data_IF_882436528644
#
_entry.id   IF_882436528644
#
_cell.length_a   1.000
_cell.length_b   1.000
_cell.length_c   1.000
_cell.angle_alpha   90.00
_cell.angle_beta   90.00
_cell.angle_gamma   90.00
#
_symmetry.space_group_name_H-M   'P 1'
#
loop_
_entity.id
_entity.type
_entity.pdbx_description
1 polymer ?
2 polymer ?
3 non-polymer ?
4 non-polymer ?
5 water ?
#
# COMPACT_ATOMS: atom_id res chain seq x y z
N UNK A 1 3.58 -16.66 -12.96
CA UNK A 1 4.52 -16.50 -14.09
C UNK A 1 5.76 -15.72 -13.66
N UNK A 2 5.61 -14.56 -13.03
CA UNK A 2 6.82 -13.89 -12.57
C UNK A 2 6.83 -13.44 -11.12
N UNK A 3 7.97 -13.66 -10.47
CA UNK A 3 8.14 -13.32 -9.06
C UNK A 3 9.48 -12.64 -8.85
N UNK A 4 9.45 -11.50 -8.15
CA UNK A 4 10.67 -10.74 -7.89
C UNK A 4 11.32 -11.19 -6.61
N UNK A 5 12.64 -11.20 -6.59
CA UNK A 5 13.38 -11.59 -5.38
C UNK A 5 14.62 -10.71 -5.29
N UNK A 6 15.03 -10.37 -4.08
CA UNK A 6 16.21 -9.55 -3.90
C UNK A 6 16.29 -8.89 -2.54
N UNK A 7 17.37 -8.12 -2.30
CA UNK A 7 17.62 -7.40 -1.05
C UNK A 7 16.53 -6.42 -0.64
N UNK A 8 16.10 -6.59 0.61
CA UNK A 8 15.09 -5.78 1.29
C UNK A 8 15.60 -4.36 1.46
N UNK A 9 16.88 -4.26 1.80
CA UNK A 9 17.52 -2.99 2.06
C UNK A 9 18.89 -2.85 1.40
N UNK A 10 19.15 -1.66 0.88
CA UNK A 10 20.46 -1.37 0.31
C UNK A 10 20.86 -0.03 0.88
N UNK A 11 22.17 0.14 0.97
CA UNK A 11 22.81 1.33 1.52
C UNK A 11 23.14 2.28 0.38
N UNK A 12 23.18 3.60 0.63
CA UNK A 12 23.51 4.49 -0.49
C UNK A 12 24.90 4.27 -1.07
N UNK A 13 25.01 4.51 -2.38
CA UNK A 13 26.22 4.39 -3.19
C UNK A 13 26.45 2.96 -3.63
N UNK A 14 25.67 2.03 -3.09
CA UNK A 14 25.78 0.63 -3.47
C UNK A 14 25.05 0.38 -4.78
N UNK A 15 25.10 -0.87 -5.23
CA UNK A 15 24.42 -1.31 -6.44
C UNK A 15 23.22 -2.14 -5.99
N UNK A 16 22.08 -1.97 -6.64
CA UNK A 16 20.90 -2.74 -6.28
C UNK A 16 20.73 -3.87 -7.30
N UNK A 17 20.53 -5.10 -6.81
CA UNK A 17 20.34 -6.25 -7.70
C UNK A 17 19.05 -7.00 -7.41
N UNK A 18 18.28 -7.28 -8.46
CA UNK A 18 17.03 -8.01 -8.26
C UNK A 18 16.90 -9.09 -9.31
N UNK A 19 16.14 -10.11 -8.99
CA UNK A 19 15.93 -11.19 -9.91
C UNK A 19 14.43 -11.43 -10.10
N UNK A 20 14.06 -11.78 -11.33
CA UNK A 20 12.68 -12.07 -11.64
C UNK A 20 12.67 -13.49 -12.19
N UNK A 21 12.04 -14.38 -11.43
CA UNK A 21 11.95 -15.76 -11.82
C UNK A 21 10.65 -15.94 -12.57
N UNK A 22 10.76 -16.35 -13.83
CA UNK A 22 9.60 -16.54 -14.68
C UNK A 22 9.32 -18.02 -14.90
N UNK A 23 8.06 -18.39 -14.78
CA UNK A 23 7.64 -19.77 -14.98
C UNK A 23 6.40 -19.74 -15.86
N UNK A 24 6.16 -20.81 -16.60
CA UNK A 24 4.98 -20.85 -17.46
C UNK A 24 5.22 -20.41 -18.89
N UNK A 25 6.28 -19.63 -19.10
CA UNK A 25 6.59 -19.15 -20.44
C UNK A 25 8.07 -18.84 -20.53
N UNK A 26 8.65 -19.10 -21.70
CA UNK A 26 10.07 -18.87 -21.93
C UNK A 26 10.39 -17.43 -22.31
N UNK A 27 11.21 -16.77 -21.50
CA UNK A 27 11.57 -15.39 -21.79
C UNK A 27 12.30 -15.23 -23.13
N UNK A 28 12.53 -16.33 -23.83
CA UNK A 28 13.20 -16.29 -25.13
C UNK A 28 12.23 -16.50 -26.30
N UNK A 29 10.99 -16.84 -25.97
CA UNK A 29 9.96 -17.09 -26.96
C UNK A 29 9.22 -15.85 -27.48
N UNK A 30 8.99 -14.87 -26.60
CA UNK A 30 8.29 -13.66 -27.01
C UNK A 30 8.17 -12.65 -25.89
N UNK A 31 7.46 -11.56 -26.14
CA UNK A 31 7.25 -10.52 -25.12
C UNK A 31 8.51 -9.73 -24.77
N UNK A 32 8.30 -8.53 -24.26
CA UNK A 32 9.36 -7.65 -23.79
C UNK A 32 9.28 -7.83 -22.25
N UNK A 33 10.43 -7.96 -21.60
CA UNK A 33 10.46 -8.17 -20.16
C UNK A 33 10.97 -6.93 -19.45
N UNK A 34 10.08 -6.28 -18.71
CA UNK A 34 10.44 -5.05 -18.05
C UNK A 34 10.66 -5.06 -16.54
N UNK A 35 11.20 -3.94 -16.08
CA UNK A 35 11.39 -3.67 -14.66
C UNK A 35 10.68 -2.32 -14.52
N UNK A 36 9.73 -2.25 -13.60
CA UNK A 36 8.94 -1.05 -13.36
C UNK A 36 8.89 -0.80 -11.87
N UNK A 37 9.00 0.47 -11.46
CA UNK A 37 8.96 0.78 -10.04
C UNK A 37 7.94 1.83 -9.66
N UNK A 38 7.54 1.78 -8.40
CA UNK A 38 6.56 2.71 -7.87
C UNK A 38 7.15 3.28 -6.59
N UNK A 39 7.37 4.59 -6.56
CA UNK A 39 7.94 5.25 -5.39
C UNK A 39 6.87 5.51 -4.33
N UNK A 40 7.27 5.69 -3.07
CA UNK A 40 6.19 5.96 -2.12
C UNK A 40 5.56 7.24 -2.66
N UNK A 41 4.25 7.24 -2.80
CA UNK A 41 3.59 8.40 -3.36
C UNK A 41 2.82 7.89 -4.58
N UNK A 42 3.08 6.65 -4.93
CA UNK A 42 2.39 6.00 -6.04
C UNK A 42 2.81 6.44 -7.44
N UNK A 43 3.95 7.10 -7.53
CA UNK A 43 4.43 7.52 -8.84
C UNK A 43 5.21 6.37 -9.49
N UNK A 44 4.71 5.93 -10.65
CA UNK A 44 5.25 4.85 -11.47
C UNK A 44 6.32 5.35 -12.44
N UNK A 45 7.23 4.45 -12.80
CA UNK A 45 8.30 4.75 -13.73
C UNK A 45 8.83 3.45 -14.33
N UNK A 46 8.80 3.36 -15.66
CA UNK A 46 9.29 2.18 -16.37
C UNK A 46 10.80 2.37 -16.38
N UNK A 47 11.56 1.34 -16.04
CA UNK A 47 13.00 1.47 -16.02
C UNK A 47 13.69 0.97 -17.29
N UNK A 48 13.06 0.01 -17.96
CA UNK A 48 13.64 -0.52 -19.16
C UNK A 48 13.18 -1.95 -19.35
N UNK A 49 13.62 -2.58 -20.43
CA UNK A 49 13.24 -3.96 -20.67
C UNK A 49 14.25 -4.70 -21.52
N UNK A 50 14.17 -6.01 -21.47
CA UNK A 50 15.03 -6.82 -22.30
C UNK A 50 14.11 -7.62 -23.24
N UNK A 51 14.29 -7.36 -24.54
CA UNK A 51 13.56 -8.02 -25.62
C UNK A 51 13.87 -9.52 -25.56
N UNK A 52 12.94 -10.32 -26.06
CA UNK A 52 13.08 -11.78 -26.05
C UNK A 52 14.22 -12.26 -26.95
N UNK A 53 14.73 -11.36 -27.78
CA UNK A 53 15.83 -11.71 -28.66
C UNK A 53 17.19 -11.35 -28.04
N UNK A 54 17.17 -10.87 -26.79
CA UNK A 54 18.38 -10.53 -26.05
C UNK A 54 18.75 -9.06 -26.09
N UNK A 55 17.92 -8.30 -26.74
CA UNK A 55 18.14 -6.89 -26.93
C UNK A 55 17.60 -5.99 -25.79
N UNK A 56 18.12 -4.77 -25.69
CA UNK A 56 17.75 -3.89 -24.59
C UNK A 56 17.25 -2.47 -24.91
N UNK A 57 16.51 -1.87 -23.98
CA UNK A 57 15.96 -0.52 -24.16
C UNK A 57 15.69 0.05 -22.76
N UNK A 58 16.49 1.05 -22.39
CA UNK A 58 16.41 1.67 -21.08
C UNK A 58 15.75 3.03 -21.05
N UNK A 59 15.42 3.46 -19.85
CA UNK A 59 14.81 4.75 -19.60
C UNK A 59 15.99 5.72 -19.69
N UNK A 60 15.93 6.68 -20.60
CA UNK A 60 17.04 7.60 -20.77
C UNK A 60 17.61 8.21 -19.49
N UNK A 61 16.76 8.52 -18.52
CA UNK A 61 17.24 9.12 -17.28
C UNK A 61 17.95 8.15 -16.34
N UNK A 62 17.99 6.88 -16.71
CA UNK A 62 18.64 5.85 -15.89
C UNK A 62 19.67 5.13 -16.72
N UNK A 63 19.82 5.54 -17.97
CA UNK A 63 20.72 4.86 -18.88
C UNK A 63 22.11 4.50 -18.41
N UNK A 64 22.81 5.44 -17.77
CA UNK A 64 24.18 5.21 -17.32
C UNK A 64 24.35 4.35 -16.07
N UNK A 65 23.26 4.17 -15.34
CA UNK A 65 23.27 3.43 -14.08
C UNK A 65 22.62 2.05 -14.08
N UNK A 66 21.84 1.77 -15.11
CA UNK A 66 21.10 0.53 -15.20
C UNK A 66 21.67 -0.51 -16.15
N UNK A 67 21.35 -1.76 -15.85
CA UNK A 67 21.77 -2.89 -16.66
C UNK A 67 20.74 -3.99 -16.46
N UNK A 68 20.15 -4.46 -17.55
CA UNK A 68 19.16 -5.53 -17.47
C UNK A 68 19.72 -6.70 -18.25
N UNK A 69 19.88 -7.83 -17.57
CA UNK A 69 20.40 -9.01 -18.21
C UNK A 69 19.44 -10.16 -17.96
N UNK A 70 19.79 -11.36 -18.46
CA UNK A 70 18.94 -12.51 -18.29
C UNK A 70 19.71 -13.81 -18.33
N UNK A 71 19.11 -14.87 -17.80
CA UNK A 71 19.70 -16.19 -17.84
C UNK A 71 18.66 -17.08 -18.51
N UNK A 72 18.80 -17.26 -19.82
CA UNK A 72 17.86 -18.07 -20.59
C UNK A 72 17.75 -19.50 -20.07
N UNK A 73 18.85 -20.05 -19.57
CA UNK A 73 18.81 -21.42 -19.07
C UNK A 73 17.96 -21.56 -17.81
N UNK A 74 17.93 -20.52 -16.98
CA UNK A 74 17.12 -20.59 -15.75
C UNK A 74 15.79 -19.86 -15.93
N UNK A 75 15.61 -19.23 -17.08
CA UNK A 75 14.41 -18.48 -17.42
C UNK A 75 14.11 -17.37 -16.40
N UNK A 76 15.10 -16.51 -16.19
CA UNK A 76 14.96 -15.38 -15.28
C UNK A 76 15.75 -14.22 -15.82
N UNK A 77 15.34 -12.99 -15.50
CA UNK A 77 16.06 -11.84 -15.96
C UNK A 77 16.36 -10.94 -14.77
N UNK A 78 17.36 -10.08 -14.91
CA UNK A 78 17.78 -9.26 -13.79
C UNK A 78 17.90 -7.76 -14.00
N UNK A 79 17.83 -7.06 -12.88
CA UNK A 79 17.97 -5.61 -12.86
C UNK A 79 19.15 -5.29 -11.98
N UNK A 80 19.97 -4.37 -12.45
CA UNK A 80 21.10 -3.89 -11.68
C UNK A 80 21.06 -2.38 -11.80
N UNK A 81 20.98 -1.70 -10.64
CA UNK A 81 20.95 -0.25 -10.59
C UNK A 81 22.11 0.23 -9.71
N UNK A 82 23.12 0.82 -10.35
CA UNK A 82 24.30 1.31 -9.65
C UNK A 82 24.09 2.61 -8.90
N UNK A 83 25.05 2.93 -8.05
CA UNK A 83 25.05 4.16 -7.25
C UNK A 83 23.67 4.68 -6.85
N UNK A 84 22.95 3.89 -6.06
CA UNK A 84 21.63 4.26 -5.60
C UNK A 84 21.69 5.29 -4.49
N UNK A 85 20.56 5.93 -4.21
CA UNK A 85 20.43 6.93 -3.14
C UNK A 85 19.04 6.75 -2.54
N UNK A 86 18.74 7.57 -1.53
CA UNK A 86 17.45 7.54 -0.83
C UNK A 86 16.28 7.86 -1.77
N UNK A 87 16.55 8.22 -3.00
CA UNK A 87 15.47 8.51 -3.93
C UNK A 87 14.92 7.19 -4.50
N UNK A 88 15.85 6.27 -4.76
CA UNK A 88 15.60 4.93 -5.33
C UNK A 88 14.70 4.00 -4.51
N UNK A 89 14.37 4.41 -3.29
CA UNK A 89 13.49 3.61 -2.47
C UNK A 89 12.17 3.44 -3.23
N UNK A 90 11.77 2.20 -3.49
CA UNK A 90 10.53 1.96 -4.19
C UNK A 90 10.14 0.50 -4.20
N UNK A 91 8.93 0.23 -4.68
CA UNK A 91 8.46 -1.12 -4.83
C UNK A 91 8.81 -1.47 -6.27
N UNK A 92 9.58 -2.54 -6.47
CA UNK A 92 10.01 -2.93 -7.80
C UNK A 92 9.23 -4.12 -8.35
N UNK A 93 8.72 -3.98 -9.57
CA UNK A 93 7.99 -5.04 -10.24
C UNK A 93 8.67 -5.41 -11.55
N UNK A 94 8.58 -6.69 -11.90
CA UNK A 94 9.07 -7.14 -13.18
C UNK A 94 7.79 -7.47 -13.91
N UNK A 95 7.79 -7.32 -15.24
CA UNK A 95 6.59 -7.61 -16.01
C UNK A 95 6.97 -7.88 -17.44
N UNK A 96 5.99 -8.32 -18.24
CA UNK A 96 6.22 -8.57 -19.65
C UNK A 96 4.99 -8.14 -20.42
N UNK A 97 5.18 -7.75 -21.68
CA UNK A 97 4.05 -7.33 -22.49
C UNK A 97 4.37 -7.44 -23.97
N UNK A 98 3.33 -7.43 -24.79
CA UNK A 98 3.45 -7.50 -26.24
C UNK A 98 2.50 -6.49 -26.83
N UNK A 99 2.26 -5.41 -26.08
CA UNK A 99 1.39 -4.32 -26.49
C UNK A 99 -0.08 -4.69 -26.33
N UNK A 100 -0.46 -5.88 -26.77
CA UNK A 100 -1.85 -6.29 -26.65
C UNK A 100 -2.19 -6.80 -25.25
N UNK A 101 -1.18 -7.27 -24.53
CA UNK A 101 -1.40 -7.78 -23.19
C UNK A 101 -0.16 -7.60 -22.30
N UNK A 102 -0.37 -7.69 -20.99
CA UNK A 102 0.72 -7.54 -20.03
C UNK A 102 0.53 -8.45 -18.83
N UNK A 103 1.63 -8.81 -18.18
CA UNK A 103 1.60 -9.67 -17.00
C UNK A 103 2.59 -9.07 -16.00
N UNK A 104 2.20 -9.05 -14.72
CA UNK A 104 3.03 -8.47 -13.67
C UNK A 104 3.32 -9.41 -12.51
N UNK A 105 4.42 -9.12 -11.82
CA UNK A 105 4.79 -9.92 -10.66
C UNK A 105 4.01 -9.36 -9.48
N UNK A 106 4.44 -9.65 -8.26
CA UNK A 106 3.74 -9.15 -7.07
C UNK A 106 4.43 -7.88 -6.59
N UNK A 107 5.66 -7.69 -7.05
CA UNK A 107 6.44 -6.53 -6.65
C UNK A 107 7.20 -6.83 -5.39
N UNK A 108 8.38 -6.25 -5.26
CA UNK A 108 9.17 -6.44 -4.06
C UNK A 108 9.62 -5.05 -3.59
N UNK A 109 9.58 -4.84 -2.28
CA UNK A 109 9.93 -3.55 -1.71
C UNK A 109 11.41 -3.40 -1.42
N UNK A 110 12.01 -2.34 -1.96
CA UNK A 110 13.43 -2.08 -1.73
C UNK A 110 13.63 -0.70 -1.09
N UNK A 111 14.30 -0.69 0.04
CA UNK A 111 14.58 0.55 0.77
C UNK A 111 16.07 0.88 0.68
N UNK A 112 16.39 2.09 0.25
CA UNK A 112 17.78 2.51 0.17
C UNK A 112 17.97 3.46 1.34
N UNK A 113 18.70 3.01 2.35
CA UNK A 113 18.94 3.82 3.54
C UNK A 113 20.16 3.31 4.30
N UNK A 114 20.80 4.20 5.04
CA UNK A 114 21.96 3.80 5.83
C UNK A 114 21.55 3.54 7.27
N UNK A 115 20.24 3.57 7.54
CA UNK A 115 19.73 3.31 8.89
C UNK A 115 19.92 1.84 9.29
N UNK A 116 19.90 1.60 10.60
CA UNK A 116 20.11 0.28 11.17
C UNK A 116 18.90 -0.66 11.13
N UNK A 117 19.10 -1.86 10.58
CA UNK A 117 18.07 -2.89 10.51
C UNK A 117 17.69 -3.26 11.93
N UNK A 118 16.42 -3.17 12.25
CA UNK A 118 15.96 -3.47 13.60
C UNK A 118 14.74 -4.39 13.64
N UNK A 119 14.77 -5.39 14.52
CA UNK A 119 13.66 -6.34 14.65
C UNK A 119 12.48 -5.63 15.30
N UNK A 120 11.25 -6.10 15.03
CA UNK A 120 10.10 -5.44 15.64
C UNK A 120 9.74 -6.02 17.02
N UNK A 121 9.01 -5.23 17.81
CA UNK A 121 8.53 -5.68 19.11
C UNK A 121 7.04 -5.85 18.82
N UNK A 122 6.48 -7.01 19.17
CA UNK A 122 5.06 -7.29 18.91
C UNK A 122 4.26 -7.36 20.23
N UNK A 123 3.39 -6.38 20.45
CA UNK A 123 2.59 -6.33 21.67
C UNK A 123 1.12 -6.66 21.38
N UNK A 124 0.53 -7.51 22.21
CA UNK A 124 -0.88 -7.88 21.99
C UNK A 124 -1.80 -6.76 22.46
N UNK A 125 -2.92 -6.58 21.78
CA UNK A 125 -3.90 -5.55 22.15
C UNK A 125 -5.18 -6.25 22.56
N UNK A 126 -5.39 -6.39 23.87
CA UNK A 126 -6.59 -7.07 24.38
C UNK A 126 -7.59 -6.06 24.89
N UNK A 127 -8.87 -6.42 25.08
CA UNK A 127 -9.54 -5.21 25.54
C UNK A 127 -9.47 -5.06 27.06
N UNK A 135 -21.60 -9.42 21.31
CA UNK A 135 -21.65 -9.99 19.97
C UNK A 135 -20.28 -10.01 19.26
N UNK A 136 -19.63 -8.86 19.07
CA UNK A 136 -18.31 -8.86 18.40
C UNK A 136 -17.24 -8.13 19.18
N UNK A 137 -16.04 -8.70 19.26
CA UNK A 137 -14.96 -8.01 19.96
C UNK A 137 -13.78 -7.74 19.02
N UNK A 138 -13.14 -6.58 19.20
CA UNK A 138 -11.99 -6.23 18.39
C UNK A 138 -10.70 -6.43 19.17
N UNK A 139 -9.74 -7.08 18.53
CA UNK A 139 -8.46 -7.34 19.14
C UNK A 139 -7.44 -6.64 18.26
N UNK A 140 -6.20 -6.61 18.72
CA UNK A 140 -5.18 -5.94 17.94
C UNK A 140 -3.79 -6.49 18.15
N UNK A 141 -2.86 -5.93 17.39
CA UNK A 141 -1.47 -6.35 17.42
C UNK A 141 -0.64 -5.11 17.05
N UNK A 142 0.21 -4.65 17.95
CA UNK A 142 1.05 -3.48 17.71
C UNK A 142 2.47 -3.94 17.40
N UNK A 143 2.91 -3.68 16.18
CA UNK A 143 4.25 -4.06 15.74
C UNK A 143 5.11 -2.81 15.63
N UNK A 144 5.98 -2.56 16.63
CA UNK A 144 6.79 -1.35 16.54
C UNK A 144 8.28 -1.47 16.79
N UNK A 145 9.00 -0.42 16.38
CA UNK A 145 10.44 -0.36 16.55
C UNK A 145 11.27 -1.09 15.51
N UNK A 146 10.73 -1.29 14.31
CA UNK A 146 11.46 -2.01 13.27
C UNK A 146 11.89 -1.21 12.06
N UNK A 147 12.82 -1.80 11.32
CA UNK A 147 13.36 -1.22 10.09
C UNK A 147 14.13 -2.31 9.34
N UNK A 148 13.94 -2.41 8.02
CA UNK A 148 13.05 -1.53 7.26
C UNK A 148 11.73 -2.22 7.02
N UNK A 149 10.94 -1.65 6.11
CA UNK A 149 9.67 -2.24 5.71
C UNK A 149 10.15 -3.38 4.81
N UNK A 150 9.31 -4.38 4.56
CA UNK A 150 7.95 -4.53 5.07
C UNK A 150 7.88 -5.60 6.14
N UNK A 151 6.71 -5.72 6.73
CA UNK A 151 6.43 -6.72 7.73
C UNK A 151 5.14 -7.33 7.21
N UNK A 152 4.86 -8.58 7.55
CA UNK A 152 3.62 -9.21 7.12
C UNK A 152 2.90 -9.61 8.41
N UNK A 153 1.60 -9.38 8.43
CA UNK A 153 0.80 -9.71 9.61
C UNK A 153 -0.41 -10.53 9.19
N UNK A 154 -0.60 -11.67 9.85
CA UNK A 154 -1.75 -12.55 9.57
C UNK A 154 -2.34 -12.89 10.92
N UNK A 155 -3.56 -13.40 10.92
CA UNK A 155 -4.23 -13.77 12.15
C UNK A 155 -4.62 -15.24 12.06
N UNK A 156 -4.20 -16.02 13.05
CA UNK A 156 -4.46 -17.45 13.06
C UNK A 156 -3.94 -18.05 11.76
N UNK A 157 -2.68 -17.73 11.47
CA UNK A 157 -1.99 -18.21 10.28
C UNK A 157 -2.70 -17.90 8.97
N UNK A 158 -3.63 -16.95 9.01
CA UNK A 158 -4.34 -16.59 7.81
C UNK A 158 -5.78 -17.09 7.73
N UNK A 159 -6.20 -17.93 8.68
CA UNK A 159 -7.56 -18.46 8.64
C UNK A 159 -8.58 -17.37 8.95
N UNK A 160 -8.12 -16.34 9.67
CA UNK A 160 -8.95 -15.19 10.00
C UNK A 160 -8.51 -14.12 9.01
N UNK A 161 -9.31 -13.86 7.99
CA UNK A 161 -8.94 -12.88 6.98
C UNK A 161 -9.93 -11.72 6.90
N UNK A 162 -11.22 -12.02 6.91
CA UNK A 162 -12.22 -10.97 6.85
C UNK A 162 -12.36 -10.43 8.28
N UNK A 163 -12.66 -9.14 8.41
CA UNK A 163 -12.76 -8.56 9.74
C UNK A 163 -11.38 -8.10 10.21
N UNK A 164 -10.44 -8.14 9.28
CA UNK A 164 -9.07 -7.75 9.55
C UNK A 164 -8.76 -6.43 8.84
N UNK A 165 -8.01 -5.60 9.56
CA UNK A 165 -7.55 -4.32 9.05
C UNK A 165 -6.07 -4.18 9.43
N UNK A 166 -5.18 -4.24 8.47
CA UNK A 166 -3.76 -4.05 8.76
C UNK A 166 -3.46 -2.65 8.23
N UNK A 167 -3.02 -1.77 9.13
CA UNK A 167 -2.74 -0.39 8.75
C UNK A 167 -1.34 -0.08 8.28
N UNK A 168 -1.21 0.82 7.29
CA UNK A 168 0.09 1.20 6.75
C UNK A 168 1.02 1.62 7.88
N UNK A 169 2.25 1.14 7.87
CA UNK A 169 3.20 1.48 8.92
C UNK A 169 3.51 2.96 8.85
N UNK A 170 3.88 3.53 9.99
CA UNK A 170 4.25 4.94 10.05
C UNK A 170 5.68 5.04 10.52
N UNK A 171 6.47 5.78 9.76
CA UNK A 171 7.89 5.97 10.06
C UNK A 171 8.12 7.19 10.96
N UNK A 172 9.01 7.03 11.93
CA UNK A 172 9.37 8.12 12.84
C UNK A 172 10.75 7.84 13.40
N UNK A 173 11.66 8.77 13.17
CA UNK A 173 13.03 8.63 13.65
C UNK A 173 13.65 7.32 13.19
N UNK A 174 13.53 7.03 11.89
CA UNK A 174 14.08 5.83 11.29
C UNK A 174 13.55 4.49 11.80
N UNK A 175 12.38 4.52 12.43
CA UNK A 175 11.78 3.30 12.93
C UNK A 175 10.30 3.30 12.55
N UNK A 176 9.80 2.13 12.18
CA UNK A 176 8.41 1.98 11.78
C UNK A 176 7.53 1.44 12.89
N UNK A 177 6.26 1.82 12.85
CA UNK A 177 5.26 1.34 13.78
C UNK A 177 4.03 0.97 12.96
N UNK A 178 3.49 -0.20 13.22
CA UNK A 178 2.32 -0.67 12.49
C UNK A 178 1.37 -1.37 13.45
N UNK A 179 0.08 -1.39 13.07
CA UNK A 179 -0.90 -2.07 13.91
C UNK A 179 -1.86 -2.85 13.03
N UNK A 180 -2.55 -3.80 13.62
CA UNK A 180 -3.52 -4.60 12.89
C UNK A 180 -4.63 -4.99 13.84
N UNK A 181 -5.86 -4.82 13.40
CA UNK A 181 -7.00 -5.19 14.21
C UNK A 181 -7.75 -6.34 13.55
N UNK A 182 -8.39 -7.15 14.39
CA UNK A 182 -9.17 -8.27 13.91
C UNK A 182 -10.44 -8.24 14.76
N UNK A 183 -11.57 -8.41 14.09
CA UNK A 183 -12.86 -8.40 14.77
C UNK A 183 -13.50 -9.78 14.56
N UNK A 184 -13.82 -10.43 15.68
CA UNK A 184 -14.43 -11.76 15.65
C UNK A 184 -15.59 -11.82 16.63
N UNK A 185 -16.41 -12.89 16.55
CA UNK A 185 -17.56 -13.02 17.46
C UNK A 185 -17.08 -13.18 18.91
N UNK A 186 -17.86 -12.68 19.85
CA UNK A 186 -17.54 -12.80 21.27
C UNK A 186 -17.60 -14.27 21.66
N UNK A 187 -18.22 -15.06 20.79
CA UNK A 187 -18.36 -16.50 21.01
C UNK A 187 -17.03 -17.19 20.83
N UNK A 188 -16.21 -16.68 19.90
CA UNK A 188 -14.91 -17.26 19.59
C UNK A 188 -13.77 -16.78 20.45
N UNK A 189 -13.96 -15.66 21.14
CA UNK A 189 -12.91 -15.11 22.00
C UNK A 189 -13.57 -14.54 23.26
N UNK A 190 -12.99 -14.79 24.44
CA UNK A 190 -11.77 -15.54 24.74
C UNK A 190 -11.89 -17.06 24.66
N UNK A 191 -13.08 -17.56 24.33
CA UNK A 191 -13.33 -18.99 24.23
C UNK A 191 -12.22 -19.72 23.48
N UNK A 192 -11.93 -19.26 22.27
CA UNK A 192 -10.86 -19.88 21.48
C UNK A 192 -9.65 -18.95 21.43
N UNK A 193 -8.56 -19.36 20.81
CA UNK A 193 -7.40 -18.47 20.79
C UNK A 193 -7.26 -17.71 19.49
N UNK A 194 -6.80 -16.47 19.61
CA UNK A 194 -6.58 -15.61 18.48
C UNK A 194 -5.10 -15.26 18.55
N UNK A 195 -4.40 -15.37 17.43
CA UNK A 195 -2.97 -15.10 17.42
C UNK A 195 -2.50 -14.34 16.19
N UNK A 196 -1.73 -13.26 16.39
CA UNK A 196 -1.22 -12.55 15.23
C UNK A 196 0.16 -13.10 14.91
N UNK A 197 0.37 -13.38 13.63
CA UNK A 197 1.63 -13.90 13.14
C UNK A 197 2.36 -12.74 12.48
N UNK A 198 3.53 -12.40 12.99
CA UNK A 198 4.30 -11.30 12.42
C UNK A 198 5.64 -11.75 11.86
N UNK A 199 5.93 -11.28 10.66
CA UNK A 199 7.19 -11.63 10.03
C UNK A 199 7.93 -10.38 9.55
N UNK A 200 9.24 -10.39 9.76
CA UNK A 200 10.09 -9.28 9.34
C UNK A 200 11.30 -9.95 8.67
N UNK A 201 11.16 -10.34 7.40
CA UNK A 201 12.24 -11.00 6.67
C UNK A 201 13.64 -10.35 6.77
N UNK A 202 13.71 -9.03 6.81
CA UNK A 202 14.99 -8.34 6.88
C UNK A 202 15.85 -8.68 8.11
N UNK A 203 15.20 -9.04 9.22
CA UNK A 203 15.90 -9.38 10.44
C UNK A 203 15.67 -10.86 10.79
N UNK A 204 15.04 -11.57 9.86
CA UNK A 204 14.74 -12.98 10.04
C UNK A 204 13.93 -13.19 11.33
N UNK A 205 12.95 -12.32 11.53
CA UNK A 205 12.12 -12.40 12.72
C UNK A 205 10.74 -12.97 12.39
N UNK A 206 10.25 -13.82 13.28
CA UNK A 206 8.93 -14.43 13.13
C UNK A 206 8.37 -14.58 14.53
N UNK A 207 7.26 -13.90 14.79
CA UNK A 207 6.63 -13.95 16.10
C UNK A 207 5.14 -14.25 16.07
N UNK A 208 4.68 -15.05 17.03
CA UNK A 208 3.26 -15.36 17.13
C UNK A 208 2.83 -14.87 18.51
N UNK A 209 2.02 -13.82 18.54
CA UNK A 209 1.56 -13.30 19.82
C UNK A 209 0.10 -13.62 20.05
N UNK A 210 -0.14 -14.52 20.99
CA UNK A 210 -1.49 -14.93 21.34
C UNK A 210 -2.12 -13.74 22.04
N UNK A 211 -3.40 -13.49 21.80
CA UNK A 211 -4.07 -12.38 22.45
C UNK A 211 -4.85 -12.94 23.64
N UNK A 212 -4.37 -12.69 24.86
CA UNK A 212 -5.06 -13.18 26.05
C UNK A 212 -5.77 -11.97 26.71
N UNK A 213 -6.87 -12.17 27.44
CA UNK A 213 -7.67 -11.07 28.14
C UNK A 213 -6.91 -10.13 29.16
N UNK B 1 11.04 12.77 -19.34
CA UNK B 1 10.52 13.88 -18.49
C UNK B 1 9.26 14.66 -18.92
N UNK B 2 8.61 14.35 -20.04
CA UNK B 2 7.35 15.03 -20.38
C UNK B 2 6.33 14.76 -19.25
N UNK B 3 5.46 15.71 -18.92
CA UNK B 3 4.49 15.64 -17.81
C UNK B 3 2.99 15.40 -18.11
N UNK B 4 2.43 14.30 -17.59
CA UNK B 4 1.00 14.01 -17.76
C UNK B 4 0.26 14.45 -16.49
N UNK B 5 -0.65 15.41 -16.64
CA UNK B 5 -1.47 15.88 -15.53
C UNK B 5 -2.80 15.11 -15.64
N UNK B 6 -3.18 14.37 -14.58
CA UNK B 6 -4.40 13.57 -14.59
C UNK B 6 -5.48 14.29 -13.77
N UNK B 7 -6.72 14.35 -14.26
CA UNK B 7 -7.82 15.05 -13.54
C UNK B 7 -9.15 14.34 -13.39
N UNK B 8 -9.91 14.38 -12.26
CA UNK B 8 -9.53 14.97 -10.99
C UNK B 8 -8.49 14.06 -10.31
N UNK B 9 -7.80 14.58 -9.30
CA UNK B 9 -6.81 13.77 -8.58
C UNK B 9 -7.54 12.68 -7.81
N UNK B 10 -8.75 12.99 -7.36
CA UNK B 10 -9.57 12.05 -6.60
C UNK B 10 -11.03 12.28 -6.96
N UNK B 11 -11.81 11.21 -7.01
CA UNK B 11 -13.22 11.33 -7.32
C UNK B 11 -13.96 10.11 -6.82
N UNK B 12 -15.25 10.28 -6.56
CA UNK B 12 -16.07 9.17 -6.10
C UNK B 12 -17.31 9.07 -6.99
N UNK B 13 -17.93 7.89 -7.00
CA UNK B 13 -19.11 7.69 -7.81
C UNK B 13 -19.94 6.54 -7.26
N UNK B 14 -21.26 6.64 -7.41
CA UNK B 14 -22.15 5.60 -6.94
C UNK B 14 -22.19 4.59 -8.07
N UNK B 15 -22.39 3.31 -7.75
CA UNK B 15 -22.43 2.37 -8.86
C UNK B 15 -23.57 2.79 -9.81
N UNK B 16 -23.31 2.71 -11.12
CA UNK B 16 -24.31 3.11 -12.09
C UNK B 16 -24.02 4.43 -12.78
N UNK B 17 -23.21 5.28 -12.15
CA UNK B 17 -22.85 6.59 -12.70
C UNK B 17 -21.86 6.49 -13.86
N UNK B 18 -21.91 7.48 -14.76
CA UNK B 18 -20.96 7.53 -15.87
C UNK B 18 -19.70 8.20 -15.28
N UNK B 19 -18.53 7.67 -15.59
CA UNK B 19 -17.30 8.25 -15.05
C UNK B 19 -16.31 8.71 -16.11
N UNK B 20 -15.80 9.92 -15.96
CA UNK B 20 -14.82 10.46 -16.90
C UNK B 20 -13.63 11.09 -16.19
N UNK B 21 -12.44 10.77 -16.68
CA UNK B 21 -11.20 11.30 -16.12
C UNK B 21 -10.34 11.67 -17.32
N UNK B 22 -9.52 12.70 -17.15
CA UNK B 22 -8.70 13.18 -18.25
C UNK B 22 -7.20 13.07 -18.02
N UNK B 23 -6.48 13.05 -19.14
CA UNK B 23 -5.03 12.98 -19.11
C UNK B 23 -4.55 14.05 -20.07
N UNK B 24 -3.98 15.10 -19.52
CA UNK B 24 -3.49 16.22 -20.31
C UNK B 24 -1.97 16.33 -20.28
N UNK B 25 -1.34 16.15 -21.44
CA UNK B 25 0.11 16.19 -21.58
C UNK B 25 0.70 17.59 -21.77
N UNK B 26 1.92 17.80 -21.28
CA UNK B 26 2.55 19.10 -21.41
C UNK B 26 3.21 19.25 -22.77
N UNK B 27 3.24 18.14 -23.52
CA UNK B 27 3.80 18.13 -24.87
C UNK B 27 3.00 17.14 -25.72
N UNK B 28 3.10 17.28 -27.03
CA UNK B 28 2.41 16.38 -27.93
C UNK B 28 2.85 14.93 -27.72
N UNK B 29 1.88 14.03 -27.62
CA UNK B 29 2.17 12.60 -27.50
C UNK B 29 1.25 11.95 -28.53
N UNK B 30 1.71 10.90 -29.19
CA UNK B 30 0.89 10.28 -30.22
C UNK B 30 -0.16 9.32 -29.69
N UNK B 31 -0.02 8.95 -28.43
CA UNK B 31 -0.96 8.00 -27.84
C UNK B 31 -0.69 7.88 -26.35
N UNK B 32 -1.51 7.11 -25.66
CA UNK B 32 -1.32 6.89 -24.23
C UNK B 32 -1.83 5.50 -23.89
N UNK B 33 -1.49 5.05 -22.70
CA UNK B 33 -1.92 3.74 -22.18
C UNK B 33 -2.58 4.05 -20.84
N UNK B 34 -3.47 3.20 -20.38
CA UNK B 34 -4.14 3.43 -19.11
C UNK B 34 -3.99 2.18 -18.26
N UNK B 35 -3.62 2.36 -17.00
CA UNK B 35 -3.44 1.26 -16.05
C UNK B 35 -4.37 1.42 -14.86
N UNK B 36 -4.90 0.30 -14.39
CA UNK B 36 -5.78 0.29 -13.23
C UNK B 36 -4.98 -0.37 -12.11
N UNK B 37 -5.00 0.23 -10.92
CA UNK B 37 -4.29 -0.35 -9.79
C UNK B 37 -5.13 -0.26 -8.53
N UNK B 38 -5.44 -1.42 -7.95
CA UNK B 38 -6.22 -1.48 -6.73
C UNK B 38 -5.25 -1.62 -5.56
N UNK B 39 -5.67 -1.15 -4.39
CA UNK B 39 -4.83 -1.21 -3.19
C UNK B 39 -4.22 -2.59 -2.93
N UNK B 40 -2.91 -2.62 -2.70
CA UNK B 40 -2.23 -3.86 -2.41
C UNK B 40 -1.80 -4.73 -3.59
N UNK B 41 -2.14 -4.35 -4.81
CA UNK B 41 -1.76 -5.15 -5.97
C UNK B 41 -0.97 -4.37 -7.00
N UNK B 42 -0.43 -5.08 -7.98
CA UNK B 42 0.38 -4.46 -9.00
C UNK B 42 -0.49 -3.80 -10.06
N UNK B 43 0.09 -2.84 -10.80
CA UNK B 43 -0.60 -2.12 -11.87
C UNK B 43 -1.00 -3.11 -12.98
N UNK B 44 -2.06 -2.76 -13.71
CA UNK B 44 -2.53 -3.63 -14.77
C UNK B 44 -3.07 -2.78 -15.92
N UNK B 45 -2.60 -3.07 -17.14
CA UNK B 45 -3.05 -2.32 -18.31
C UNK B 45 -4.56 -2.50 -18.55
N UNK B 46 -5.29 -1.39 -18.57
CA UNK B 46 -6.74 -1.45 -18.76
C UNK B 46 -7.15 -0.98 -20.16
N UNK B 47 -6.33 -0.15 -20.77
CA UNK B 47 -6.58 0.35 -22.11
C UNK B 47 -5.23 0.63 -22.77
N UNK B 48 -5.05 0.12 -23.98
CA UNK B 48 -3.79 0.34 -24.68
C UNK B 48 -3.94 1.09 -25.99
N UNK B 49 -2.90 1.85 -26.36
CA UNK B 49 -2.86 2.61 -27.62
C UNK B 49 -4.16 3.39 -27.74
N UNK B 50 -4.38 4.15 -26.68
CA UNK B 50 -5.51 5.02 -26.36
C UNK B 50 -6.99 4.60 -26.51
N UNK B 51 -7.38 3.76 -27.45
CA UNK B 51 -8.83 3.43 -27.55
C UNK B 51 -9.16 1.96 -27.40
N UNK B 52 -8.09 1.17 -27.34
CA UNK B 52 -8.10 -0.30 -27.30
C UNK B 52 -8.22 -1.09 -26.00
N UNK B 53 -9.14 -2.05 -25.97
CA UNK B 53 -9.34 -2.86 -24.77
C UNK B 53 -8.65 -4.22 -24.73
N UNK B 54 -7.80 -4.44 -23.73
CA UNK B 54 -7.16 -5.76 -23.70
C UNK B 54 -8.24 -6.80 -23.36
N UNK B 55 -7.97 -8.06 -23.65
CA UNK B 55 -8.94 -9.11 -23.37
C UNK B 55 -9.23 -9.22 -21.88
N UNK B 56 -10.49 -9.38 -21.55
CA UNK B 56 -10.87 -9.49 -20.14
C UNK B 56 -11.31 -8.20 -19.51
N UNK B 57 -11.00 -7.08 -20.15
CA UNK B 57 -11.40 -5.78 -19.62
C UNK B 57 -12.83 -5.50 -20.06
N UNK B 58 -13.72 -5.16 -19.11
CA UNK B 58 -15.13 -4.87 -19.38
C UNK B 58 -15.34 -3.78 -20.44
N UNK B 59 -16.38 -3.96 -21.25
CA UNK B 59 -16.71 -3.02 -22.30
C UNK B 59 -17.30 -1.71 -21.83
N UNK B 60 -17.57 -1.57 -20.54
CA UNK B 60 -18.10 -0.30 -20.04
C UNK B 60 -16.95 0.70 -20.05
N UNK B 61 -15.75 0.20 -20.31
CA UNK B 61 -14.55 1.01 -20.38
C UNK B 61 -14.28 1.41 -21.83
N UNK B 62 -13.86 2.66 -22.01
CA UNK B 62 -13.53 3.16 -23.33
C UNK B 62 -12.56 4.31 -23.17
N UNK B 63 -11.71 4.50 -24.18
CA UNK B 63 -10.75 5.57 -24.12
C UNK B 63 -10.72 6.24 -25.48
N UNK B 64 -10.43 7.53 -25.49
CA UNK B 64 -10.36 8.28 -26.74
C UNK B 64 -9.47 9.51 -26.52
N UNK B 65 -8.93 10.06 -27.60
CA UNK B 65 -8.09 11.23 -27.44
C UNK B 65 -7.07 11.44 -28.53
N UNK B 66 -6.40 12.58 -28.49
CA UNK B 66 -5.38 12.92 -29.47
C UNK B 66 -4.51 14.07 -28.98
N UNK B 67 -3.43 14.35 -29.70
CA UNK B 67 -2.54 15.44 -29.36
C UNK B 67 -2.02 15.49 -27.92
N UNK B 68 -2.68 16.26 -27.08
CA UNK B 68 -2.24 16.35 -25.69
C UNK B 68 -3.37 16.13 -24.71
N UNK B 69 -4.54 15.74 -25.22
CA UNK B 69 -5.70 15.57 -24.36
C UNK B 69 -6.37 14.21 -24.50
N UNK B 70 -6.19 13.38 -23.47
CA UNK B 70 -6.75 12.04 -23.48
C UNK B 70 -7.72 11.83 -22.34
N UNK B 71 -8.55 10.80 -22.44
CA UNK B 71 -9.49 10.51 -21.38
C UNK B 71 -9.91 9.06 -21.33
N UNK B 72 -10.37 8.65 -20.15
CA UNK B 72 -10.85 7.29 -19.95
C UNK B 72 -12.27 7.45 -19.43
N UNK B 73 -13.19 6.66 -19.96
CA UNK B 73 -14.58 6.74 -19.54
C UNK B 73 -15.19 5.40 -19.17
N UNK B 74 -16.04 5.42 -18.14
CA UNK B 74 -16.75 4.23 -17.70
C UNK B 74 -18.23 4.58 -17.90
N UNK B 75 -18.88 3.89 -18.82
CA UNK B 75 -20.28 4.15 -19.13
C UNK B 75 -21.17 4.00 -17.90
N UNK B 76 -20.98 2.92 -17.14
CA UNK B 76 -21.78 2.68 -15.96
C UNK B 76 -20.87 2.07 -14.91
N UNK B 77 -20.59 2.85 -13.88
CA UNK B 77 -19.73 2.45 -12.79
C UNK B 77 -20.20 1.24 -12.01
N UNK B 78 -19.25 0.41 -11.60
CA UNK B 78 -19.55 -0.75 -10.79
C UNK B 78 -18.59 -0.65 -9.61
N UNK B 79 -19.00 -1.19 -8.46
CA UNK B 79 -18.19 -1.13 -7.27
C UNK B 79 -16.78 -1.67 -7.53
N UNK B 80 -16.68 -2.67 -8.38
CA UNK B 80 -15.39 -3.25 -8.71
C UNK B 80 -14.52 -2.37 -9.61
N UNK B 81 -14.92 -1.14 -9.89
CA UNK B 81 -14.06 -0.32 -10.74
C UNK B 81 -13.24 0.63 -9.88
N UNK B 82 -13.57 0.68 -8.58
CA UNK B 82 -12.84 1.53 -7.65
C UNK B 82 -11.36 1.13 -7.67
N UNK B 83 -10.51 2.10 -7.94
CA UNK B 83 -9.06 1.88 -8.02
C UNK B 83 -8.42 3.17 -8.47
N UNK B 84 -7.10 3.14 -8.67
CA UNK B 84 -6.40 4.32 -9.17
C UNK B 84 -6.01 4.03 -10.63
N UNK B 85 -6.32 4.98 -11.51
CA UNK B 85 -6.02 4.84 -12.93
C UNK B 85 -4.87 5.75 -13.35
N UNK B 86 -3.91 5.19 -14.08
CA UNK B 86 -2.74 5.95 -14.53
C UNK B 86 -2.67 5.96 -16.03
N UNK B 87 -2.30 7.09 -16.61
CA UNK B 87 -2.12 7.17 -18.04
C UNK B 87 -0.62 7.21 -18.26
N UNK B 88 -0.19 6.73 -19.42
CA UNK B 88 1.23 6.71 -19.74
C UNK B 88 1.39 6.98 -21.22
N UNK B 89 2.47 7.68 -21.56
CA UNK B 89 2.76 7.96 -22.96
C UNK B 89 4.09 7.28 -23.24
N UNK B 90 4.28 6.81 -24.47
CA UNK B 90 5.53 6.16 -24.81
C UNK B 90 6.09 6.71 -26.13
N UNK B 91 5.69 7.94 -26.48
CA UNK B 91 6.16 8.61 -27.68
C UNK B 91 7.61 9.05 -27.49
N UNK B 92 7.96 9.41 -26.25
CA UNK B 92 9.32 9.84 -25.93
C UNK B 92 9.88 9.03 -24.77
N UNK B 93 11.20 8.79 -24.78
CA UNK B 93 11.84 8.07 -23.67
C UNK B 93 12.28 9.21 -22.77
N UNK B 94 11.94 9.19 -21.47
CA UNK B 94 11.19 8.23 -20.65
C UNK B 94 9.67 8.24 -20.84
N UNK B 95 9.08 7.04 -20.89
CA UNK B 95 7.65 6.76 -21.06
C UNK B 95 6.90 7.10 -19.77
N UNK B 96 6.87 8.40 -19.46
CA UNK B 96 6.24 8.95 -18.28
C UNK B 96 4.78 8.60 -18.08
N UNK B 97 4.51 8.37 -16.80
CA UNK B 97 3.21 8.03 -16.25
C UNK B 97 2.59 9.28 -15.65
N UNK B 98 1.26 9.28 -15.49
CA UNK B 98 0.61 10.40 -14.86
C UNK B 98 0.57 10.14 -13.36
N UNK B 99 0.25 11.15 -12.56
CA UNK B 99 0.21 10.95 -11.10
C UNK B 99 -1.01 10.14 -10.67
N UNK B 100 -1.94 9.93 -11.59
CA UNK B 100 -3.11 9.12 -11.29
C UNK B 100 -4.39 9.78 -10.82
N UNK B 101 -5.49 9.07 -11.06
CA UNK B 101 -6.83 9.49 -10.66
C UNK B 101 -7.35 8.39 -9.74
N UNK B 102 -7.62 8.72 -8.49
CA UNK B 102 -8.11 7.70 -7.57
C UNK B 102 -9.64 7.69 -7.56
N UNK B 103 -10.23 6.71 -8.24
CA UNK B 103 -11.68 6.56 -8.30
C UNK B 103 -12.17 5.74 -7.10
N UNK B 104 -12.97 6.38 -6.25
CA UNK B 104 -13.52 5.75 -5.05
C UNK B 104 -15.02 5.48 -5.27
N UNK B 105 -15.60 4.52 -4.56
CA UNK B 105 -17.01 4.21 -4.79
C UNK B 105 -17.84 4.65 -3.60
N UNK B 106 -18.91 5.40 -3.83
CA UNK B 106 -19.66 5.83 -2.68
C UNK B 106 -20.69 4.86 -2.18
N UNK B 107 -21.03 5.02 -0.91
CA UNK B 107 -22.01 4.17 -0.24
C UNK B 107 -22.72 5.01 0.80
N UNK B 108 -23.59 4.36 1.56
CA UNK B 108 -24.33 5.04 2.61
C UNK B 108 -23.35 5.40 3.72
N UNK B 109 -23.65 6.47 4.45
CA UNK B 109 -22.77 6.86 5.54
C UNK B 109 -22.74 5.74 6.56
N UNK B 110 -21.68 5.68 7.33
CA UNK B 110 -21.54 4.66 8.36
C UNK B 110 -20.66 5.20 9.48
N UNK B 111 -21.17 5.18 10.71
CA UNK B 111 -20.38 5.68 11.83
C UNK B 111 -19.28 4.67 12.14
N UNK B 112 -18.17 5.13 12.74
CA UNK B 112 -17.06 4.25 13.08
C UNK B 112 -17.23 3.45 14.35
N UNK B 113 -16.69 2.24 14.37
CA UNK B 113 -16.72 1.38 15.55
C UNK B 113 -15.36 1.72 16.19
N UNK B 114 -15.39 2.30 17.38
CA UNK B 114 -14.16 2.71 18.04
C UNK B 114 -13.72 1.80 19.19
N UNK B 115 -12.46 1.40 19.17
CA UNK B 115 -11.90 0.52 20.20
C UNK B 115 -10.59 1.07 20.75
N UNK B 116 -10.46 1.13 22.07
CA UNK B 116 -9.22 1.63 22.65
C UNK B 116 -8.51 0.48 23.37
N UNK B 117 -7.19 0.56 23.44
CA UNK B 117 -6.41 -0.51 24.07
C UNK B 117 -5.26 0.02 24.92
N UNK B 118 -5.18 -0.40 26.18
CA UNK B 118 -4.10 0.06 27.06
C UNK B 118 -2.79 -0.56 26.62
N UNK B 119 -1.66 -0.08 27.15
CA UNK B 119 -0.37 -0.65 26.77
C UNK B 119 -0.33 -2.08 27.28
N UNK B 120 0.39 -2.97 26.60
CA UNK B 120 0.48 -4.35 27.05
C UNK B 120 1.52 -4.44 28.17
N UNK B 121 1.58 -5.58 28.84
CA UNK B 121 2.54 -5.78 29.92
C UNK B 121 3.95 -5.89 29.37
N UNK B 122 4.11 -6.60 28.27
CA UNK B 122 5.43 -6.77 27.67
C UNK B 122 6.06 -5.43 27.33
N UNK B 123 5.26 -4.48 26.85
CA UNK B 123 5.81 -3.18 26.48
C UNK B 123 6.19 -2.37 27.70
N UNK B 124 5.32 -2.36 28.71
CA UNK B 124 5.57 -1.63 29.95
C UNK B 124 6.90 -2.08 30.54
N UNK B 125 7.19 -3.37 30.38
CA UNK B 125 8.43 -3.95 30.88
C UNK B 125 9.65 -3.34 30.17
N UNK B 126 9.44 -2.80 28.98
CA UNK B 126 10.53 -2.21 28.21
C UNK B 126 10.68 -0.71 28.44
N UNK B 127 9.91 -0.16 29.36
CA UNK B 127 10.00 1.27 29.64
C UNK B 127 9.16 2.08 28.67
N UNK B 128 8.40 1.40 27.82
CA UNK B 128 7.55 2.07 26.86
C UNK B 128 6.07 1.86 27.15
N UNK B 129 5.23 2.74 26.63
CA UNK B 129 3.80 2.63 26.83
C UNK B 129 3.02 3.28 25.70
N UNK B 130 2.34 2.46 24.92
CA UNK B 130 1.55 2.97 23.81
C UNK B 130 0.08 2.64 24.05
N UNK B 131 -0.78 3.58 23.71
CA UNK B 131 -2.22 3.41 23.83
C UNK B 131 -2.69 3.43 22.39
N UNK B 132 -3.47 2.42 22.01
CA UNK B 132 -3.93 2.32 20.64
C UNK B 132 -5.43 2.49 20.50
N UNK B 133 -5.83 3.17 19.43
CA UNK B 133 -7.24 3.38 19.16
C UNK B 133 -7.54 3.08 17.72
N UNK B 134 -8.60 2.31 17.49
CA UNK B 134 -9.03 1.95 16.14
C UNK B 134 -10.39 2.58 15.87
N UNK B 135 -10.53 3.13 14.67
CA UNK B 135 -11.77 3.72 14.20
C UNK B 135 -11.97 2.95 12.91
N UNK B 136 -12.81 1.93 12.94
CA UNK B 136 -13.01 1.08 11.77
C UNK B 136 -14.33 1.13 11.03
N UNK B 137 -14.24 0.79 9.75
CA UNK B 137 -15.39 0.74 8.84
C UNK B 137 -16.35 1.92 8.92
N UNK B 138 -15.82 3.12 8.65
CA UNK B 138 -16.64 4.34 8.64
C UNK B 138 -16.72 4.89 7.22
N UNK B 139 -17.58 5.89 7.03
CA UNK B 139 -17.78 6.51 5.73
C UNK B 139 -18.68 7.74 5.90
N UNK B 140 -18.34 8.87 5.26
CA UNK B 140 -17.22 9.17 4.36
C UNK B 140 -15.85 8.97 5.01
N UNK B 141 -14.79 9.23 4.24
CA UNK B 141 -13.43 9.04 4.73
C UNK B 141 -12.89 10.16 5.62
N UNK B 142 -13.67 11.22 5.79
CA UNK B 142 -13.23 12.35 6.62
C UNK B 142 -13.50 12.09 8.08
N UNK B 143 -12.46 12.21 8.91
CA UNK B 143 -12.62 11.93 10.32
C UNK B 143 -11.50 12.49 11.15
N UNK B 144 -11.78 12.74 12.41
CA UNK B 144 -10.75 13.23 13.30
C UNK B 144 -10.70 12.39 14.55
N UNK B 145 -9.54 12.43 15.20
CA UNK B 145 -9.26 11.76 16.46
C UNK B 145 -8.56 12.76 17.37
N UNK B 146 -8.82 12.63 18.67
CA UNK B 146 -8.20 13.48 19.68
C UNK B 146 -7.92 12.63 20.92
N UNK B 147 -6.74 12.80 21.49
CA UNK B 147 -6.39 12.06 22.68
C UNK B 147 -6.54 12.98 23.88
N UNK B 148 -7.14 12.47 24.96
CA UNK B 148 -7.31 13.23 26.18
C UNK B 148 -6.86 12.35 27.33
N UNK B 149 -6.00 12.92 28.17
CA UNK B 149 -5.49 12.20 29.33
C UNK B 149 -5.94 13.04 30.51
N UNK B 150 -6.75 12.43 31.38
CA UNK B 150 -7.28 13.12 32.55
C UNK B 150 -7.94 14.44 32.17
N UNK B 151 -8.70 14.43 31.08
CA UNK B 151 -9.39 15.63 30.65
C UNK B 151 -8.72 16.55 29.64
N UNK B 152 -7.40 16.71 29.72
CA UNK B 152 -6.71 17.61 28.79
C UNK B 152 -6.18 16.92 27.55
N UNK B 153 -6.37 17.56 26.40
CA UNK B 153 -5.92 17.04 25.11
C UNK B 153 -4.42 16.82 25.06
N UNK B 154 -4.02 15.72 24.43
CA UNK B 154 -2.62 15.33 24.27
C UNK B 154 -2.33 15.28 22.77
N UNK B 155 -1.29 15.97 22.35
CA UNK B 155 -0.96 16.01 20.92
C UNK B 155 0.36 15.36 20.50
N UNK B 156 1.36 15.35 21.38
CA UNK B 156 2.67 14.77 21.02
C UNK B 156 2.74 13.26 21.23
N UNK B 157 3.45 12.58 20.33
CA UNK B 157 3.61 11.14 20.46
C UNK B 157 2.50 10.36 19.78
N UNK B 158 1.78 11.02 18.89
CA UNK B 158 0.68 10.38 18.19
C UNK B 158 1.01 10.08 16.72
N UNK B 159 0.87 8.82 16.34
CA UNK B 159 1.12 8.40 14.96
C UNK B 159 -0.20 7.87 14.40
N UNK B 160 -0.63 8.43 13.27
CA UNK B 160 -1.89 8.03 12.63
C UNK B 160 -1.68 7.34 11.29
N UNK B 161 -2.53 6.38 10.99
CA UNK B 161 -2.48 5.63 9.74
C UNK B 161 -3.89 5.40 9.22
N UNK B 162 -4.07 5.49 7.90
CA UNK B 162 -5.37 5.33 7.27
C UNK B 162 -5.32 4.30 6.15
N UNK B 163 -6.30 3.40 6.11
CA UNK B 163 -6.37 2.37 5.07
C UNK B 163 -7.12 2.90 3.84
N UNK B 164 -6.95 2.22 2.72
CA UNK B 164 -7.64 2.61 1.49
C UNK B 164 -9.05 2.03 1.60
N UNK B 165 -9.95 2.46 0.72
CA UNK B 165 -11.32 1.98 0.75
C UNK B 165 -11.39 0.45 0.75
N UNK B 166 -12.16 -0.12 1.68
CA UNK B 166 -12.32 -1.57 1.80
C UNK B 166 -12.89 -2.12 0.52
N UNK B 167 -12.37 -3.26 0.06
CA UNK B 167 -12.85 -3.83 -1.20
C UNK B 167 -14.19 -4.55 -1.10
N UNK B 168 -14.62 -4.92 0.11
CA UNK B 168 -15.89 -5.60 0.26
C UNK B 168 -17.04 -4.70 0.68
N UNK B 169 -16.81 -3.84 1.66
CA UNK B 169 -17.86 -2.95 2.16
C UNK B 169 -17.64 -1.46 1.91
N UNK B 170 -16.59 -1.13 1.15
CA UNK B 170 -16.26 0.24 0.79
C UNK B 170 -16.13 1.26 1.91
N UNK B 171 -15.72 0.79 3.10
CA UNK B 171 -15.53 1.71 4.21
C UNK B 171 -14.05 2.03 4.37
N UNK B 172 -13.75 2.95 5.26
CA UNK B 172 -12.39 3.37 5.55
C UNK B 172 -12.12 3.09 7.01
N UNK B 173 -10.84 2.95 7.36
CA UNK B 173 -10.46 2.70 8.74
C UNK B 173 -9.25 3.53 9.12
N UNK B 174 -9.05 3.70 10.43
CA UNK B 174 -7.95 4.51 10.91
C UNK B 174 -7.40 3.97 12.22
N UNK B 175 -6.10 4.14 12.39
CA UNK B 175 -5.41 3.67 13.59
C UNK B 175 -4.63 4.83 14.14
N UNK B 176 -4.79 5.07 15.44
CA UNK B 176 -4.08 6.15 16.12
C UNK B 176 -3.31 5.54 17.30
N UNK B 177 -2.00 5.76 17.33
CA UNK B 177 -1.15 5.22 18.39
C UNK B 177 -0.45 6.31 19.23
N UNK B 178 -0.76 6.35 20.52
CA UNK B 178 -0.17 7.33 21.42
C UNK B 178 0.93 6.66 22.25
N UNK B 179 2.18 7.11 22.08
CA UNK B 179 3.28 6.52 22.83
C UNK B 179 3.90 7.50 23.83
N UNK B 180 4.01 7.04 25.07
CA UNK B 180 4.58 7.83 26.15
C UNK B 180 5.59 6.95 26.87
N UNK B 181 6.40 7.53 27.74
CA UNK B 181 7.33 6.71 28.50
C UNK B 181 6.47 5.98 29.53
N UNK B 182 7.02 4.94 30.16
CA UNK B 182 6.28 4.19 31.16
C UNK B 182 5.90 5.08 32.37
N UNK B 183 6.82 5.94 32.78
CA UNK B 183 6.56 6.81 33.92
C UNK B 183 5.52 7.90 33.66
N UNK B 184 5.49 8.46 32.44
CA UNK B 184 4.51 9.50 32.12
C UNK B 184 3.12 8.86 32.14
N UNK B 185 3.05 7.63 31.65
CA UNK B 185 1.80 6.89 31.58
C UNK B 185 1.20 6.66 32.97
N UNK B 186 2.05 6.27 33.91
CA UNK B 186 1.63 5.99 35.27
C UNK B 186 1.37 7.21 36.13
N UNK B 187 1.54 8.41 35.57
CA UNK B 187 1.28 9.64 36.32
C UNK B 187 -0.16 10.08 36.13
N UNK B 188 -0.88 9.35 35.28
CA UNK B 188 -2.27 9.67 34.99
C UNK B 188 -3.18 8.46 35.06
N UNK B 189 -4.49 8.70 35.09
CA UNK B 189 -5.44 7.60 35.19
C UNK B 189 -6.35 7.40 33.99
N UNK B 190 -6.98 8.48 33.52
CA UNK B 190 -7.91 8.35 32.41
C UNK B 190 -7.33 8.63 31.02
N UNK B 191 -7.48 7.65 30.12
CA UNK B 191 -7.01 7.76 28.75
C UNK B 191 -8.21 7.67 27.83
N UNK B 192 -8.41 8.72 27.03
CA UNK B 192 -9.55 8.80 26.14
C UNK B 192 -9.24 8.97 24.66
N UNK B 193 -10.02 8.28 23.84
CA UNK B 193 -9.92 8.35 22.39
C UNK B 193 -11.23 9.01 21.95
N UNK B 194 -11.14 10.13 21.27
CA UNK B 194 -12.31 10.89 20.84
C UNK B 194 -12.38 10.97 19.33
N UNK B 195 -13.46 10.47 18.74
CA UNK B 195 -13.60 10.50 17.28
C UNK B 195 -14.76 11.36 16.80
N UNK B 196 -14.46 12.36 15.98
CA UNK B 196 -15.51 13.22 15.45
C UNK B 196 -15.75 12.86 13.98
N UNK B 197 -17.00 12.55 13.67
CA UNK B 197 -17.37 12.15 12.33
C UNK B 197 -18.68 12.78 11.87
N UNK B 198 -18.85 12.86 10.56
CA UNK B 198 -20.03 13.43 9.92
C UNK B 198 -21.34 12.81 10.45
N UNK B 199 -21.30 11.50 10.74
CA UNK B 199 -22.47 10.77 11.20
C UNK B 199 -22.89 11.07 12.64
N UNK B 200 -22.30 12.10 13.24
CA UNK B 200 -22.64 12.46 14.61
C UNK B 200 -22.05 13.81 15.02
N UNK B 201 -22.89 14.68 15.57
CA UNK B 201 -22.46 16.00 16.00
C UNK B 201 -21.47 15.91 17.15
N UNK B 202 -21.79 15.11 18.16
CA UNK B 202 -20.89 14.94 19.30
C UNK B 202 -19.96 13.77 19.02
N UNK B 203 -18.67 13.93 19.31
CA UNK B 203 -17.68 12.86 19.08
C UNK B 203 -17.92 11.57 19.83
N UNK B 204 -17.51 10.45 19.24
CA UNK B 204 -17.65 9.20 19.95
C UNK B 204 -16.45 9.09 20.84
N UNK B 205 -16.66 8.58 22.04
CA UNK B 205 -15.59 8.45 23.02
C UNK B 205 -15.51 7.05 23.59
N UNK B 206 -14.29 6.58 23.81
CA UNK B 206 -14.02 5.27 24.40
C UNK B 206 -12.90 5.61 25.38
N UNK B 207 -12.83 4.91 26.50
CA UNK B 207 -11.77 5.24 27.44
C UNK B 207 -11.53 4.13 28.44
N UNK B 208 -10.47 4.27 29.24
CA UNK B 208 -10.17 3.30 30.27
C UNK B 208 -9.38 4.02 31.37
N UNK B 209 -9.45 3.51 32.60
CA UNK B 209 -8.74 4.10 33.74
C UNK B 209 -7.55 3.20 34.07
N UNK B 210 -6.37 3.76 34.35
CA UNK B 210 -5.22 2.87 34.59
C UNK B 210 -5.24 1.91 35.77
#
# INVERSE_FOLDING_TARGET
>A
QLLESGPDLVKPSQSLSLTCTVTGYSITSGYNWHWIRQFPGNKLEWMGYIHYRGTTNYNTSLKSRISITRDSSKNQFFLQLNSVTTEDTATYYCACDDFYSDYWGQGTIVTVSSAKTTPPSVYPLAPGSAAQTNSMVTLGCLVKGYFPEPVTVTWNSGSLSSGVHTFPAVLQSDLYTLSSSVTVPSSTWPSETVTCNVAHPASSTKVDKKIVPRDCTS
>B
ELVMTQTPAIMSASPGEKVTMTCSASSSVSSVHWYQQKSGTSPKRWIYDTSKLPSGVPGRFSGSGSGTSYSLTISSMEAEDAATYYCQQWSSNPPTFGAGTKLEVKRADAAPTVSIFPPSSEQLTSGGASVVCFLNNFYPKDINVKWKIDGSERQNGVLNSWTDQDSKDSTYSMSSTLTLTKDEYERHNSYTCEATHKTSTSPIVKSFNRNEC
#
